data_IF_263853701235
#
_entry.id   IF_263853701235
#
_cell.length_a   1.000
_cell.length_b   1.000
_cell.length_c   1.000
_cell.angle_alpha   90.00
_cell.angle_beta   90.00
_cell.angle_gamma   90.00
#
_symmetry.space_group_name_H-M   'P 1'
#
loop_
_entity.id
_entity.type
_entity.pdbx_description
1 polymer ?
#
# COMPACT_ATOMS: atom_id res chain seq x y z
N UNK A 1 20.18 5.37 -4.29
CA UNK A 1 19.70 5.12 -2.72
C UNK A 1 18.03 4.34 -3.80
N UNK A 2 17.16 3.56 -3.51
CA UNK A 2 16.28 2.40 -3.97
C UNK A 2 15.17 3.05 -3.42
N UNK A 3 14.36 3.84 -3.71
CA UNK A 3 12.88 3.90 -2.58
C UNK A 3 12.13 2.95 -2.24
N UNK A 4 11.99 2.98 -0.90
CA UNK A 4 11.26 2.04 -0.32
C UNK A 4 9.32 1.60 -0.96
N UNK A 5 9.43 0.28 -1.83
CA UNK A 5 8.01 0.03 -2.55
C UNK A 5 6.77 -0.02 -1.59
N UNK A 6 6.90 -0.13 -0.42
CA UNK A 6 6.07 0.30 0.73
C UNK A 6 5.36 1.17 1.07
N UNK A 7 5.83 2.40 0.60
CA UNK A 7 5.77 3.88 1.36
C UNK A 7 6.31 5.00 0.47
N UNK A 8 6.28 5.53 -0.79
CA UNK A 8 7.02 6.45 -1.76
C UNK A 8 6.12 7.58 -2.08
N UNK A 9 6.94 8.71 -2.45
CA UNK A 9 6.43 9.29 -3.41
C UNK A 9 7.08 9.08 -4.50
N UNK A 10 6.22 8.94 -5.91
CA UNK A 10 6.86 8.58 -7.20
C UNK A 10 8.19 9.57 -7.65
N UNK A 11 8.96 8.98 -7.82
CA UNK A 11 10.07 9.88 -8.62
C UNK A 11 9.81 10.53 -10.18
N UNK A 12 10.06 11.36 -10.28
CA UNK A 12 9.65 11.77 -11.48
C UNK A 12 9.82 11.17 -12.94
N UNK A 13 11.15 10.02 -13.18
CA UNK A 13 11.15 9.64 -13.75
C UNK A 13 10.45 8.70 -13.98
N UNK A 14 9.79 7.77 -13.22
CA UNK A 14 8.75 6.80 -12.75
C UNK A 14 7.58 7.13 -13.24
N UNK A 15 6.85 8.65 -12.78
CA UNK A 15 5.75 9.21 -13.50
C UNK A 15 5.79 9.25 -14.93
N UNK A 16 6.81 9.83 -15.32
CA UNK A 16 7.14 10.23 -16.97
C UNK A 16 7.37 8.37 -17.21
N UNK A 17 7.51 7.46 -17.11
CA UNK A 17 7.76 6.21 -17.93
C UNK A 17 6.49 5.72 -17.75
N UNK A 18 5.58 6.08 -16.53
CA UNK A 18 4.00 5.12 -16.53
C UNK A 18 3.33 6.04 -17.23
N UNK A 19 3.35 7.20 -17.33
CA UNK A 19 2.74 7.77 -18.92
C UNK A 19 2.76 7.62 -20.00
N UNK A 20 4.00 7.29 -20.54
CA UNK A 20 4.72 6.56 -21.66
C UNK A 20 4.10 5.12 -21.78
N UNK A 21 4.12 4.17 -20.89
CA UNK A 21 3.43 3.28 -20.67
C UNK A 21 1.96 3.25 -20.87
N UNK A 22 1.56 3.76 -20.42
CA UNK A 22 -0.11 4.43 -20.27
C UNK A 22 -0.71 4.45 -21.52
N UNK A 23 0.30 5.35 -22.63
CA UNK A 23 0.31 6.14 -23.78
C UNK A 23 0.25 4.78 -25.03
N UNK A 24 1.60 4.37 -24.70
CA UNK A 24 1.68 3.12 -25.26
C UNK A 24 0.16 1.74 -25.60
N UNK A 25 -0.14 1.82 -24.22
CA UNK A 25 -1.26 1.06 -24.22
C UNK A 25 -2.78 1.69 -25.03
N UNK A 26 -2.96 2.77 -24.67
CA UNK A 26 -4.24 3.07 -25.29
C UNK A 26 -3.40 3.44 -26.63
N UNK A 27 -2.68 3.01 -27.57
CA UNK A 27 -2.21 3.41 -28.61
C UNK A 27 -2.25 1.86 -29.36
N UNK A 28 -2.18 1.19 -28.47
CA UNK A 28 -2.15 -0.37 -29.08
C UNK A 28 -3.20 -1.24 -28.71
N UNK A 29 -4.24 -1.54 -29.75
CA UNK A 29 -5.21 -1.98 -29.60
C UNK A 29 -5.47 -3.27 -28.80
N UNK A 30 -4.68 -4.27 -29.30
CA UNK A 30 -4.36 -5.55 -28.32
C UNK A 30 -4.04 -5.49 -26.94
N UNK A 31 -3.04 -4.55 -26.48
CA UNK A 31 -2.90 -4.17 -25.38
C UNK A 31 -3.53 -3.67 -24.40
N UNK A 32 -4.36 -2.29 -24.87
CA UNK A 32 -5.89 -1.77 -24.51
C UNK A 32 -6.40 -3.24 -24.03
N UNK A 33 -6.90 -4.01 -24.80
CA UNK A 33 -8.06 -5.01 -24.63
C UNK A 33 -7.62 -5.64 -23.05
N UNK A 34 -6.38 -5.93 -23.51
CA UNK A 34 -5.95 -6.60 -22.10
C UNK A 34 -6.09 -6.34 -20.58
N UNK A 35 -6.07 -5.20 -21.23
CA UNK A 35 -5.91 -4.42 -19.70
C UNK A 35 -7.39 -3.27 -19.26
N UNK A 36 -7.90 -3.20 -20.08
CA UNK A 36 -9.45 -2.81 -19.98
C UNK A 36 -10.25 -2.81 -18.63
N UNK A 37 -9.88 -4.14 -18.31
CA UNK A 37 -11.15 -4.54 -16.62
C UNK A 37 -9.60 -4.04 -15.50
N UNK A 38 -8.86 -3.26 -15.78
CA UNK A 38 -8.08 -2.79 -14.79
C UNK A 38 -6.93 -3.85 -14.25
N UNK A 39 -5.64 -3.37 -14.26
CA UNK A 39 -4.87 -4.25 -13.87
C UNK A 39 -3.64 -2.74 -13.03
N UNK A 40 -3.11 -3.49 -11.82
CA UNK A 40 -1.48 -2.69 -11.41
C UNK A 40 0.06 -3.48 -12.14
N UNK A 41 -0.02 -2.09 -12.95
CA UNK A 41 1.07 -1.95 -14.02
C UNK A 41 2.36 -1.58 -12.53
N UNK A 42 3.91 -1.86 -12.51
CA UNK A 42 4.78 -1.53 -11.95
C UNK A 42 5.89 -0.71 -13.53
N UNK A 43 6.84 0.02 -12.49
CA UNK A 43 7.62 0.43 -13.92
C UNK A 43 8.71 0.08 -13.00
N UNK A 44 10.07 -0.13 -13.12
CA UNK A 44 11.37 -0.11 -12.58
C UNK A 44 12.46 0.65 -13.17
N UNK A 45 13.02 1.95 -12.82
CA UNK A 45 14.09 2.37 -13.18
C UNK A 45 15.36 1.66 -12.84
N UNK A 46 16.12 1.22 -14.04
CA UNK A 46 17.44 0.36 -13.49
C UNK A 46 18.65 1.20 -14.17
N UNK A 47 20.27 0.62 -13.73
CA UNK A 47 21.05 0.92 -14.14
C UNK A 47 22.15 -0.29 -14.35
N UNK A 48 22.82 -0.12 -15.49
CA UNK A 48 23.63 -1.56 -16.00
C UNK A 48 24.85 -0.98 -15.42
N UNK A 49 25.39 -2.30 -14.22
CA UNK A 49 26.93 -2.18 -13.63
C UNK A 49 27.65 -2.39 -14.57
N UNK A 50 28.69 -1.59 -14.08
CA UNK A 50 30.10 -0.97 -14.90
C UNK A 50 31.11 -1.89 -14.57
N UNK A 51 30.95 -2.87 -13.77
CA UNK A 51 31.93 -3.91 -13.07
C UNK A 51 31.41 -5.22 -13.70
N UNK A 52 31.45 -5.88 -15.11
CA UNK A 52 31.34 -7.25 -15.45
C UNK A 52 31.74 -7.50 -16.75
N UNK A 53 32.60 -7.05 -17.28
CA UNK A 53 33.87 -7.53 -17.86
C UNK A 53 34.03 -9.08 -17.22
N UNK A 54 33.44 -10.07 -17.50
CA UNK A 54 33.83 -11.12 -16.78
C UNK A 54 33.01 -11.87 -15.69
N UNK A 55 31.65 -11.56 -15.17
CA UNK A 55 31.00 -12.60 -15.03
C UNK A 55 30.27 -13.95 -15.91
N UNK A 56 31.50 -14.71 -16.41
CA UNK A 56 31.15 -16.00 -17.19
C UNK A 56 30.62 -16.59 -16.23
N UNK A 57 29.64 -17.11 -15.98
CA UNK A 57 29.05 -18.45 -14.74
C UNK A 57 30.09 -19.21 -15.07
N UNK A 58 31.22 -19.40 -14.18
CA UNK A 58 31.85 -20.49 -13.87
C UNK A 58 31.56 -21.92 -13.82
N UNK A 59 31.43 -23.09 -14.27
CA UNK A 59 31.04 -24.38 -14.20
C UNK A 59 31.47 -24.81 -12.72
N UNK A 60 30.94 -24.28 -11.92
CA UNK A 60 30.96 -25.08 -10.59
C UNK A 60 31.90 -26.90 -10.93
N UNK A 61 33.32 -26.89 -10.28
CA UNK A 61 33.81 -27.85 -10.81
C UNK A 61 32.71 -29.07 -9.23
N UNK A 62 32.42 -30.10 -10.22
CA UNK A 62 31.61 -31.37 -9.38
C UNK A 62 32.97 -31.90 -8.52
N UNK A 63 32.32 -32.05 -7.05
CA UNK A 63 32.52 -33.05 -6.63
C UNK A 63 31.64 -33.10 -5.59
N UNK A 64 31.30 -34.62 -5.50
CA UNK A 64 30.43 -35.25 -5.14
C UNK A 64 28.92 -35.88 -5.47
N UNK A 65 28.48 -36.86 -5.92
CA UNK A 65 28.03 -37.53 -6.69
C UNK A 65 26.20 -37.62 -5.81
N UNK A 66 25.28 -36.77 -6.42
CA UNK A 66 24.00 -36.94 -6.17
C UNK A 66 23.12 -36.68 -7.42
N UNK A 67 22.52 -37.78 -8.03
CA UNK A 67 21.83 -37.36 -9.13
C UNK A 67 20.22 -36.40 -8.60
N UNK A 68 20.45 -35.63 -8.99
CA UNK A 68 19.00 -34.62 -9.04
C UNK A 68 17.80 -35.49 -9.69
N UNK A 69 16.92 -35.17 -9.07
CA UNK A 69 15.39 -35.54 -9.77
C UNK A 69 15.21 -35.17 -10.98
N UNK A 70 14.71 -35.57 -11.90
CA UNK A 70 14.80 -35.24 -13.37
C UNK A 70 14.09 -33.79 -13.83
N UNK A 71 12.99 -33.58 -12.38
CA UNK A 71 12.33 -32.06 -12.80
C UNK A 71 13.18 -31.02 -12.37
N UNK A 72 14.62 -31.21 -12.18
CA UNK A 72 14.83 -30.04 -11.67
C UNK A 72 15.83 -29.44 -12.92
N UNK A 73 16.45 -30.12 -13.54
CA UNK A 73 16.98 -30.66 -15.00
C UNK A 73 15.76 -29.76 -16.44
N UNK A 74 15.04 -29.67 -16.30
CA UNK A 74 13.81 -29.09 -17.26
C UNK A 74 13.48 -27.90 -16.90
N UNK A 75 13.26 -27.70 -15.30
CA UNK A 75 13.08 -26.25 -15.17
C UNK A 75 14.34 -25.24 -15.39
N UNK A 76 15.97 -25.69 -15.22
CA UNK A 76 16.94 -24.97 -15.56
C UNK A 76 17.07 -24.87 -17.14
N UNK A 77 16.36 -25.44 -18.10
CA UNK A 77 16.50 -25.67 -19.16
C UNK A 77 15.63 -24.97 -20.12
N UNK A 78 14.36 -24.63 -19.78
CA UNK A 78 13.03 -23.53 -19.42
C UNK A 78 13.54 -22.08 -18.93
N UNK A 79 14.22 -22.00 -18.26
CA UNK A 79 14.71 -20.45 -17.57
C UNK A 79 15.78 -20.37 -18.88
N UNK A 80 16.97 -21.15 -19.63
CA UNK A 80 17.47 -21.04 -20.05
C UNK A 80 17.47 -20.73 -21.54
N UNK A 81 16.40 -21.16 -22.02
CA UNK A 81 15.53 -20.80 -23.36
C UNK A 81 14.92 -19.49 -23.02
N UNK A 82 13.85 -19.37 -21.94
CA UNK A 82 13.23 -17.93 -22.16
C UNK A 82 15.08 -17.04 -22.09
N UNK A 83 15.42 -17.20 -21.30
CA UNK A 83 16.67 -16.07 -21.32
C UNK A 83 17.22 -15.93 -22.48
N UNK A 84 17.58 -16.45 -23.55
CA UNK A 84 18.07 -16.78 -24.83
C UNK A 84 16.77 -16.50 -25.79
N UNK A 85 15.73 -16.21 -25.39
CA UNK A 85 14.75 -15.76 -26.47
C UNK A 85 13.89 -14.52 -26.01
N UNK A 86 14.82 -13.70 -24.91
CA UNK A 86 14.21 -12.51 -24.31
C UNK A 86 15.24 -11.33 -24.93
N UNK A 87 16.08 -11.81 -25.64
CA UNK A 87 17.18 -10.25 -26.12
C UNK A 87 16.66 -10.25 -27.25
N UNK A 88 15.75 -10.72 -27.84
CA UNK A 88 14.76 -10.39 -29.08
C UNK A 88 14.03 -9.01 -28.92
N UNK A 89 13.25 -8.99 -27.43
CA UNK A 89 12.56 -8.28 -27.08
C UNK A 89 12.05 -6.97 -26.57
N UNK A 90 13.49 -6.67 -26.02
CA UNK A 90 13.44 -5.93 -24.92
C UNK A 90 14.46 -4.41 -25.85
N UNK A 91 14.15 -3.69 -26.69
CA UNK A 91 14.72 -2.24 -26.88
C UNK A 91 14.43 -1.78 -25.53
N UNK A 92 15.39 -1.61 -24.66
CA UNK A 92 15.05 0.00 -24.13
C UNK A 92 14.67 1.32 -24.84
N UNK A 93 13.70 1.85 -24.19
CA UNK A 93 13.62 3.36 -24.97
C UNK A 93 14.88 3.80 -24.12
N UNK A 94 16.04 4.12 -24.63
CA UNK A 94 17.22 5.47 -24.16
C UNK A 94 16.73 6.74 -24.33
N UNK A 95 16.35 7.21 -23.73
CA UNK A 95 16.65 8.27 -23.48
C UNK A 95 17.75 9.30 -24.12
N UNK A 96 18.06 9.31 -25.42
CA UNK A 96 18.97 10.22 -25.61
C UNK A 96 19.55 11.73 -25.04
N UNK A 97 19.97 11.58 -23.76
CA UNK A 97 20.19 12.97 -23.26
C UNK A 97 21.45 12.53 -23.27
N UNK A 98 22.10 13.13 -24.65
CA UNK A 98 23.69 13.08 -24.76
C UNK A 98 24.55 14.09 -23.95
N UNK A 99 23.41 15.17 -23.49
CA UNK A 99 23.72 16.82 -23.09
C UNK A 99 24.33 16.82 -21.61
N UNK A 100 23.89 15.83 -20.56
CA UNK A 100 24.07 15.80 -19.74
C UNK A 100 25.23 15.02 -18.71
N UNK A 101 25.82 14.30 -19.63
CA UNK A 101 26.85 13.15 -19.07
C UNK A 101 26.32 12.31 -17.80
N UNK A 102 25.10 11.97 -17.72
CA UNK A 102 23.82 11.17 -17.04
C UNK A 102 24.03 9.54 -17.95
N UNK A 103 24.02 8.87 -16.93
CA UNK A 103 23.84 7.56 -17.68
C UNK A 103 22.87 7.08 -17.92
N UNK A 104 22.47 6.16 -19.13
CA UNK A 104 21.19 6.59 -19.63
C UNK A 104 20.24 5.25 -19.04
N UNK A 105 19.16 6.06 -18.49
CA UNK A 105 18.42 4.84 -17.47
C UNK A 105 17.59 3.68 -18.29
N UNK A 106 17.20 3.07 -17.97
CA UNK A 106 16.66 2.16 -18.63
C UNK A 106 15.50 1.56 -17.72
N UNK A 107 14.06 1.48 -18.25
CA UNK A 107 13.05 0.92 -17.72
C UNK A 107 12.66 -0.14 -17.91
N UNK A 108 12.26 -1.18 -17.18
CA UNK A 108 11.35 -2.15 -17.10
C UNK A 108 10.20 -2.14 -16.07
N UNK A 109 8.83 -2.98 -17.02
CA UNK A 109 7.81 -2.93 -17.09
C UNK A 109 6.89 -4.51 -16.53
N UNK A 110 6.23 -4.09 -15.53
CA UNK A 110 5.48 -5.90 -15.02
C UNK A 110 4.06 -5.06 -14.61
N UNK A 111 3.61 -6.20 -14.99
CA UNK A 111 2.09 -5.91 -14.52
C UNK A 111 1.18 -7.53 -13.69
N UNK A 112 -0.05 -6.98 -12.90
CA UNK A 112 -0.23 -7.81 -11.43
C UNK A 112 -0.85 -9.00 -11.96
N UNK A 113 -0.68 -10.54 -11.65
CA UNK A 113 -1.35 -11.36 -11.87
C UNK A 113 -1.25 -11.98 -13.55
N UNK A 114 -2.49 -12.55 -13.91
CA UNK A 114 -2.86 -12.32 -15.53
C UNK A 114 -3.08 -11.54 -16.02
N UNK A 115 -3.31 -11.24 -17.61
CA UNK A 115 -3.85 -10.22 -17.94
C UNK A 115 -4.32 -11.22 -19.49
N UNK A 116 -5.41 -11.07 -20.06
CA UNK A 116 -6.26 -11.80 -20.82
C UNK A 116 -6.20 -13.37 -20.71
N UNK A 117 -5.69 -13.94 -19.74
CA UNK A 117 -5.34 -15.18 -19.05
C UNK A 117 -3.66 -15.81 -19.44
N UNK A 118 -3.14 -14.85 -20.10
CA UNK A 118 -1.60 -14.90 -20.26
C UNK A 118 -0.65 -14.31 -18.67
N UNK A 119 0.41 -15.08 -18.49
CA UNK A 119 1.41 -14.62 -17.78
C UNK A 119 2.38 -13.48 -18.43
N UNK A 120 2.13 -13.72 -19.80
CA UNK A 120 3.49 -13.09 -20.88
C UNK A 120 2.71 -12.16 -21.89
N UNK A 121 3.26 -11.35 -21.45
CA UNK A 121 2.86 -9.97 -22.74
C UNK A 121 4.24 -9.58 -23.40
N UNK A 122 4.16 -9.00 -24.42
CA UNK A 122 5.27 -8.81 -25.15
C UNK A 122 5.61 -7.24 -24.28
N UNK A 123 6.86 -6.81 -23.75
CA UNK A 123 7.25 -5.97 -23.34
C UNK A 123 6.55 -5.62 -21.80
N UNK A 124 6.64 -6.88 -21.26
CA UNK A 124 6.82 -6.89 -19.97
C UNK A 124 7.60 -7.88 -19.28
N UNK A 125 8.45 -7.89 -18.54
CA UNK A 125 9.15 -8.83 -17.93
C UNK A 125 8.07 -9.76 -17.56
N UNK A 126 9.10 -11.51 -17.21
CA UNK A 126 8.13 -12.57 -17.50
C UNK A 126 7.65 -12.56 -15.94
N UNK A 127 6.82 -13.42 -15.37
CA UNK A 127 6.57 -13.86 -14.07
C UNK A 127 7.80 -14.80 -13.54
N UNK A 128 7.79 -14.61 -12.01
CA UNK A 128 8.59 -15.18 -11.42
C UNK A 128 8.68 -16.99 -11.54
N UNK A 129 8.16 -17.38 -12.01
CA UNK A 129 7.39 -18.40 -12.29
C UNK A 129 7.72 -19.23 -13.97
N UNK A 130 8.38 -19.65 -14.68
CA UNK A 130 8.07 -20.40 -15.81
C UNK A 130 7.42 -21.38 -15.88
N UNK A 131 6.42 -22.21 -15.11
CA UNK A 131 5.92 -23.65 -15.67
C UNK A 131 5.12 -23.86 -14.37
N UNK A 132 3.89 -24.37 -15.38
CA UNK A 132 2.67 -24.85 -14.62
C UNK A 132 2.39 -25.88 -15.13
N UNK A 133 2.96 -27.28 -14.12
CA UNK A 133 2.51 -28.60 -15.40
C UNK A 133 0.69 -28.69 -15.76
N UNK A 134 0.63 -28.97 -16.61
CA UNK A 134 -0.44 -29.24 -17.40
C UNK A 134 -1.32 -30.27 -16.75
N UNK A 135 -0.14 -30.93 -16.39
CA UNK A 135 -0.97 -32.42 -14.96
C UNK A 135 -1.68 -32.36 -14.17
N UNK A 136 -1.41 -31.15 -13.92
CA UNK A 136 -2.36 -31.27 -11.95
C UNK A 136 -3.17 -30.47 -12.42
N UNK A 137 -4.26 -30.69 -12.77
CA UNK A 137 -5.74 -30.48 -12.39
C UNK A 137 -6.42 -30.63 -11.20
N UNK A 138 -6.36 -29.31 -9.73
CA UNK A 138 -6.85 -29.38 -8.37
C UNK A 138 -8.50 -29.85 -8.51
N UNK A 139 -8.50 -31.23 -8.20
CA UNK A 139 -9.97 -31.90 -7.94
C UNK A 139 -11.06 -31.56 -7.08
N UNK A 140 -9.73 -30.96 -5.90
CA UNK A 140 -10.63 -30.83 -4.40
C UNK A 140 -9.35 -29.71 -3.90
N UNK A 141 -10.53 -28.75 -2.74
CA UNK A 141 -9.56 -27.81 -2.16
C UNK A 141 -8.37 -28.19 -1.63
N UNK A 142 -7.82 -29.32 -1.06
CA UNK A 142 -6.96 -30.20 -0.61
C UNK A 142 -5.80 -30.33 -1.77
N UNK A 143 -6.19 -30.52 -2.68
CA UNK A 143 -5.45 -30.66 -4.21
C UNK A 143 -4.96 -29.11 -4.60
N UNK A 144 -5.79 -28.42 -4.48
CA UNK A 144 -5.48 -26.87 -4.59
C UNK A 144 -4.08 -26.46 -3.51
N UNK A 145 -4.59 -26.58 -2.21
CA UNK A 145 -3.74 -26.57 -1.70
C UNK A 145 -2.36 -27.32 -1.48
N UNK A 146 -1.73 -28.45 -1.68
CA UNK A 146 -1.05 -29.19 -2.02
C UNK A 146 -0.40 -28.72 -3.31
N UNK A 147 -0.74 -28.42 -4.49
CA UNK A 147 -0.68 -27.71 -5.67
C UNK A 147 0.30 -26.51 -5.18
N UNK A 148 -0.55 -25.91 -4.66
CA UNK A 148 0.08 -24.32 -4.17
C UNK A 148 1.10 -24.42 -3.44
N UNK A 149 0.96 -25.42 -2.32
CA UNK A 149 2.29 -25.45 -1.32
C UNK A 149 3.31 -26.10 -2.46
N UNK A 150 3.29 -27.12 -3.59
CA UNK A 150 4.12 -27.49 -4.30
C UNK A 150 5.14 -26.36 -5.17
N UNK A 151 3.92 -25.35 -5.81
CA UNK A 151 4.23 -23.58 -6.15
C UNK A 151 5.02 -23.21 -5.76
N UNK A 152 5.01 -22.93 -4.40
CA UNK A 152 5.63 -22.25 -3.75
C UNK A 152 7.33 -22.16 -3.29
N UNK A 153 7.15 -23.78 -3.32
CA UNK A 153 8.70 -24.41 -3.36
C UNK A 153 9.46 -24.01 -4.23
N UNK A 154 8.86 -24.43 -5.98
CA UNK A 154 9.58 -23.98 -7.31
C UNK A 154 9.84 -22.62 -7.27
N UNK A 155 9.17 -21.41 -6.97
CA UNK A 155 9.36 -20.23 -6.86
C UNK A 155 10.39 -19.92 -6.06
N UNK A 156 11.94 -19.76 -6.97
CA UNK A 156 12.97 -19.05 -6.16
C UNK A 156 13.31 -17.68 -6.54
N UNK A 157 13.07 -17.12 -5.16
CA UNK A 157 13.55 -15.14 -5.20
C UNK A 157 14.77 -15.42 -5.04
N UNK A 158 15.59 -14.17 -5.60
CA UNK A 158 16.77 -13.51 -5.14
C UNK A 158 16.97 -12.29 -4.47
N UNK A 159 18.03 -12.18 -3.73
CA UNK A 159 17.75 -10.97 -2.92
C UNK A 159 19.05 -9.90 -3.18
N UNK A 160 19.45 -8.67 -3.15
CA UNK A 160 20.03 -7.79 -3.70
C UNK A 160 21.31 -8.15 -3.27
N UNK A 161 21.95 -9.41 -2.18
CA UNK A 161 22.87 -10.22 -2.33
C UNK A 161 23.23 -11.63 -2.82
N UNK A 162 22.44 -11.77 -3.93
CA UNK A 162 22.21 -12.58 -4.74
C UNK A 162 21.97 -14.21 -4.44
N UNK A 163 21.93 -14.23 -2.80
CA UNK A 163 20.98 -15.37 -1.98
C UNK A 163 19.53 -15.76 -3.06
N UNK A 164 19.57 -16.94 -2.63
CA UNK A 164 18.32 -18.03 -3.46
C UNK A 164 17.00 -18.25 -2.63
N UNK A 165 15.95 -18.19 -2.32
CA UNK A 165 14.99 -19.15 -1.49
C UNK A 165 13.68 -18.96 -1.77
N UNK A 166 12.97 -19.66 -1.83
CA UNK A 166 11.60 -20.06 -1.95
C UNK A 166 10.82 -19.49 -1.33
N UNK A 167 9.92 -18.83 -1.99
CA UNK A 167 9.02 -18.38 -1.32
C UNK A 167 8.05 -18.82 -0.11
N UNK A 168 8.20 -20.31 0.01
CA UNK A 168 7.63 -21.17 1.29
C UNK A 168 8.80 -20.85 1.99
N UNK A 169 10.07 -20.75 2.18
CA UNK A 169 11.25 -20.98 2.50
C UNK A 169 11.15 -19.49 3.57
N UNK A 170 10.82 -18.13 2.73
CA UNK A 170 10.73 -16.93 3.24
C UNK A 170 9.93 -16.49 4.03
N UNK A 171 8.55 -17.33 4.40
CA UNK A 171 7.20 -17.00 4.78
C UNK A 171 7.86 -18.05 6.33
N UNK A 172 7.79 -19.20 6.14
CA UNK A 172 8.25 -20.17 7.28
C UNK A 172 9.24 -19.11 8.25
N UNK A 173 10.14 -18.86 7.54
CA UNK A 173 11.34 -17.93 8.51
C UNK A 173 10.75 -17.32 9.57
N UNK A 174 9.44 -16.77 9.05
CA UNK A 174 8.31 -15.75 9.98
C UNK A 174 7.36 -16.14 10.55
N UNK A 175 7.23 -17.28 10.50
CA UNK A 175 6.20 -18.30 11.34
C UNK A 175 4.48 -18.04 10.12
N UNK A 176 4.77 -17.79 8.64
CA UNK A 176 3.93 -16.98 7.85
C UNK A 176 3.52 -18.34 6.84
N UNK A 177 2.56 -18.21 6.39
CA UNK A 177 1.91 -19.12 5.46
C UNK A 177 1.68 -18.12 4.14
N UNK A 178 2.21 -18.24 3.24
CA UNK A 178 2.11 -17.31 1.53
C UNK A 178 0.92 -17.36 1.19
N UNK A 179 0.02 -16.65 0.85
CA UNK A 179 -1.07 -16.09 0.59
C UNK A 179 -0.99 -16.54 -1.09
N UNK A 180 -2.47 -16.75 -1.71
CA UNK A 180 -2.50 -17.28 -3.25
C UNK A 180 -1.97 -16.26 -3.95
N UNK A 181 -1.27 -15.99 -4.88
CA UNK A 181 -0.89 -15.17 -6.03
C UNK A 181 0.39 -14.66 -4.91
N UNK A 182 1.28 -14.98 -4.22
CA UNK A 182 1.86 -14.54 -3.89
C UNK A 182 3.28 -14.36 -4.64
N UNK A 183 4.41 -13.58 -4.89
CA UNK A 183 5.09 -13.59 -6.46
C UNK A 183 4.42 -13.10 -7.59
N UNK A 184 2.90 -12.54 -7.69
CA UNK A 184 2.52 -12.23 -8.84
C UNK A 184 2.41 -11.23 -8.84
N UNK A 185 2.27 -10.11 -7.73
CA UNK A 185 2.32 -8.77 -7.88
C UNK A 185 3.42 -7.99 -9.42
N UNK A 186 3.50 -6.65 -9.53
CA UNK A 186 4.43 -6.67 -10.12
C UNK A 186 5.62 -6.29 -9.98
N UNK A 187 5.98 -5.58 -8.41
CA UNK A 187 7.01 -5.42 -7.85
C UNK A 187 7.88 -6.66 -7.57
N UNK A 188 7.17 -7.54 -7.26
CA UNK A 188 8.45 -8.76 -6.91
C UNK A 188 9.14 -9.20 -8.35
N UNK A 189 8.17 -8.73 -9.72
CA UNK A 189 8.54 -9.79 -11.15
C UNK A 189 10.05 -8.62 -11.70
N UNK A 190 9.72 -7.07 -11.66
CA UNK A 190 10.50 -6.27 -11.94
C UNK A 190 11.95 -6.69 -10.68
N UNK A 191 11.85 -6.74 -9.55
CA UNK A 191 13.16 -7.00 -8.81
C UNK A 191 13.78 -8.30 -9.32
N UNK A 192 13.16 -9.50 -9.24
CA UNK A 192 13.48 -10.79 -9.60
C UNK A 192 14.13 -10.89 -11.13
N UNK A 193 13.22 -10.27 -12.40
CA UNK A 193 14.42 -9.90 -13.42
C UNK A 193 15.73 -8.91 -13.12
N UNK A 194 15.39 -7.97 -12.45
CA UNK A 194 16.72 -6.93 -12.59
C UNK A 194 18.10 -7.56 -11.61
N UNK A 195 17.75 -8.37 -10.70
CA UNK A 195 18.34 -8.68 -9.78
C UNK A 195 19.09 -10.31 -10.98
N UNK A 196 18.26 -10.84 -11.57
CA UNK A 196 18.85 -12.05 -12.30
C UNK A 196 19.74 -11.57 -13.40
N UNK A 197 19.53 -10.39 -13.71
CA UNK A 197 20.30 -9.57 -15.01
C UNK A 197 21.14 -8.74 -14.78
N UNK A 198 21.82 -8.71 -12.99
CA UNK A 198 22.94 -8.13 -12.87
C UNK A 198 22.61 -6.12 -13.01
N UNK A 199 20.97 -5.81 -13.13
CA UNK A 199 20.90 -4.60 -13.49
C UNK A 199 20.49 -3.99 -11.58
N UNK A 200 21.18 -2.29 -11.57
CA UNK A 200 20.84 -2.20 -10.64
C UNK A 200 19.41 -0.80 -10.41
N UNK A 201 18.68 -1.86 -9.08
CA UNK A 201 17.45 -0.97 -9.36
C UNK A 201 17.79 0.84 -8.67
N UNK A 202 16.98 1.50 -9.71
CA UNK A 202 17.11 2.75 -8.87
C UNK A 202 15.69 3.53 -8.57
N UNK A 203 15.23 3.43 -9.26
CA UNK A 203 13.29 3.62 -8.44
C UNK A 203 12.46 2.57 -9.19
N UNK A 204 11.24 2.77 -8.21
CA UNK A 204 10.24 1.81 -8.47
C UNK A 204 8.88 2.44 -8.35
N UNK A 205 7.85 1.84 -8.98
CA UNK A 205 6.76 2.65 -8.00
C UNK A 205 5.76 1.31 -9.22
N UNK A 206 4.71 1.44 -8.74
CA UNK A 206 3.02 0.34 -8.83
C UNK A 206 2.35 1.27 -9.46
N UNK A 207 1.35 1.93 -10.46
CA UNK A 207 0.17 2.28 -10.77
C UNK A 207 -0.52 1.65 -11.42
N UNK A 208 -2.24 1.88 -11.01
CA UNK A 208 -3.31 1.05 -11.69
C UNK A 208 -3.53 1.87 -13.33
N UNK A 209 -3.80 0.75 -13.90
CA UNK A 209 -4.71 1.09 -15.66
C UNK A 209 -5.60 0.70 -15.70
N UNK A 210 -6.47 0.75 -16.50
CA UNK A 210 -8.01 0.44 -16.73
C UNK A 210 -9.08 1.00 -15.99
N UNK A 211 -10.30 0.20 -15.65
CA UNK A 211 -11.40 0.16 -15.32
C UNK A 211 -10.99 -0.13 -13.41
N UNK A 212 -11.62 0.87 -12.87
CA UNK A 212 -11.93 0.82 -11.44
C UNK A 212 -12.34 -0.42 -11.19
N UNK A 213 -12.10 -1.71 -10.09
CA UNK A 213 -12.52 -2.46 -9.53
C UNK A 213 -14.23 -2.36 -8.81
N UNK A 214 -14.71 -3.09 -8.70
CA UNK A 214 -15.95 -2.82 -8.37
C UNK A 214 -16.07 -1.91 -6.69
N UNK A 215 -15.17 -3.32 -5.94
CA UNK A 215 -15.42 -3.29 -4.57
C UNK A 215 -13.94 -2.39 -3.87
N UNK A 216 -12.99 -2.08 -4.48
CA UNK A 216 -11.83 -1.81 -4.15
C UNK A 216 -11.87 0.19 -4.85
N UNK A 217 -10.82 0.93 -4.36
CA UNK A 217 -10.81 2.03 -4.62
C UNK A 217 -9.40 1.95 -5.48
N UNK A 218 -9.48 1.97 -7.22
CA UNK A 218 -8.56 2.32 -7.52
C UNK A 218 -8.56 3.41 -9.10
N UNK A 219 -7.77 3.95 -9.45
CA UNK A 219 -8.02 5.32 -10.26
C UNK A 219 -6.85 4.83 -11.39
N UNK A 220 -7.36 4.89 -12.56
CA UNK A 220 -6.16 4.98 -13.49
C UNK A 220 -5.37 5.86 -14.11
N UNK A 221 -4.05 5.67 -13.85
CA UNK A 221 -2.85 6.79 -13.55
C UNK A 221 -2.68 6.91 -12.61
N UNK A 222 -3.09 6.68 -10.83
CA UNK A 222 -2.94 7.05 -9.76
C UNK A 222 -1.64 6.39 -8.91
N UNK A 223 -0.70 6.08 -8.35
CA UNK A 223 0.51 5.01 -7.89
C UNK A 223 -0.27 4.66 -6.50
N UNK A 224 0.12 3.15 -6.27
CA UNK A 224 -0.23 2.83 -5.07
C UNK A 224 1.31 2.33 -4.03
N UNK A 225 1.13 1.70 -3.31
CA UNK A 225 2.49 1.42 -2.49
C UNK A 225 2.31 0.18 -2.87
N UNK A 226 3.23 -0.72 -2.47
CA UNK A 226 3.17 -2.47 -3.11
C UNK A 226 2.18 -3.19 -2.23
N UNK A 227 1.80 -4.56 -2.30
CA UNK A 227 1.14 -5.05 -1.12
C UNK A 227 1.75 -5.33 0.13
N UNK A 228 1.68 -5.15 1.08
CA UNK A 228 1.98 -5.48 2.27
C UNK A 228 1.77 -6.64 3.35
N UNK A 229 0.40 -7.50 2.75
CA UNK A 229 -0.11 -8.47 3.22
C UNK A 229 0.29 -9.66 2.40
N UNK A 230 0.58 -9.45 1.30
CA UNK A 230 0.64 -10.95 0.33
C UNK A 230 1.72 -10.83 -0.27
N UNK A 231 2.75 -9.70 -0.74
CA UNK A 231 4.27 -9.81 -0.86
C UNK A 231 4.91 -9.41 -0.05
N UNK A 232 4.59 -8.75 0.99
CA UNK A 232 5.41 -7.55 2.06
C UNK A 232 6.53 -8.82 2.56
N UNK A 233 6.63 -9.95 2.89
CA UNK A 233 7.54 -11.02 3.28
C UNK A 233 8.17 -11.18 2.13
N UNK A 234 7.86 -10.86 1.03
CA UNK A 234 8.70 -11.38 0.02
C UNK A 234 9.39 -10.43 -0.80
N UNK A 235 8.97 -9.22 -0.57
CA UNK A 235 9.98 -8.00 -0.79
C UNK A 235 10.43 -7.59 -0.19
N UNK A 236 10.46 -7.81 1.16
CA UNK A 236 11.29 -7.20 2.33
C UNK A 236 12.71 -8.21 2.15
N UNK A 237 12.15 -9.24 1.66
CA UNK A 237 13.85 -10.08 1.68
C UNK A 237 14.20 -10.20 0.16
N UNK A 238 13.69 -9.23 -0.84
CA UNK A 238 14.41 -9.09 -2.25
C UNK A 238 14.91 -7.76 -1.95
N UNK A 239 14.71 -6.91 -0.99
CA UNK A 239 15.53 -6.23 -0.77
C UNK A 239 17.19 -5.97 -0.27
N UNK A 240 17.15 -7.30 1.11
CA UNK A 240 17.95 -7.01 1.60
C UNK A 240 19.68 -7.25 0.56
N UNK A 241 20.19 -6.27 1.40
CA UNK A 241 21.28 -5.96 0.41
C UNK A 241 21.63 -4.71 -0.73
N UNK A 242 20.14 -4.64 -1.28
CA UNK A 242 20.10 -3.19 -1.73
C UNK A 242 20.30 -2.01 -0.84
N UNK A 243 20.65 -1.25 -1.23
CA UNK A 243 20.75 0.56 -0.79
C UNK A 243 19.52 0.95 -1.27
N UNK A 244 18.30 0.76 0.04
CA UNK A 244 17.25 0.76 0.32
C UNK A 244 16.84 2.30 1.00
N UNK A 245 15.55 2.97 0.73
CA UNK A 245 15.43 4.20 1.62
C UNK A 245 14.68 3.33 2.65
N UNK A 246 14.71 4.02 3.98
CA UNK A 246 14.25 3.13 5.12
C UNK A 246 12.64 3.23 4.87
N UNK A 247 11.94 2.20 5.49
CA UNK A 247 10.34 2.14 5.52
C UNK A 247 10.20 2.81 6.37
N UNK A 248 8.65 3.89 6.23
CA UNK A 248 8.89 5.02 6.77
C UNK A 248 7.27 4.34 7.94
N UNK A 249 7.01 3.25 7.39
CA UNK A 249 5.71 2.46 8.28
C UNK A 249 6.43 1.54 9.23
N UNK A 250 7.97 1.69 9.36
CA UNK A 250 8.38 0.06 10.32
C UNK A 250 9.21 1.01 11.30
N UNK A 251 9.80 2.83 11.08
CA UNK A 251 9.99 3.51 12.36
C UNK A 251 9.31 4.88 12.52
N UNK A 252 9.45 5.52 13.49
CA UNK A 252 8.85 6.65 14.00
C UNK A 252 9.96 7.94 13.14
N UNK A 253 11.24 6.96 13.36
CA UNK A 253 12.64 8.20 12.97
C UNK A 253 12.26 8.90 11.82
N UNK A 254 11.93 8.22 11.05
CA UNK A 254 11.02 8.92 9.52
C UNK A 254 9.76 10.50 9.08
N UNK A 255 9.02 10.32 10.15
CA UNK A 255 8.18 11.03 10.74
C UNK A 255 8.85 12.09 11.52
N UNK A 256 9.08 12.86 11.26
CA UNK A 256 8.97 14.65 11.60
C UNK A 256 7.55 14.90 12.91
N UNK A 257 7.15 13.78 13.65
CA UNK A 257 5.91 13.70 14.03
C UNK A 257 6.01 15.29 15.26
N UNK A 258 5.10 16.04 14.68
CA UNK A 258 4.80 16.81 15.96
C UNK A 258 4.48 16.69 17.27
N UNK A 259 4.74 17.35 18.60
CA UNK A 259 3.90 16.41 19.72
C UNK A 259 2.98 16.83 19.56
N UNK A 260 2.33 15.75 20.46
CA UNK A 260 0.59 15.47 21.09
C UNK A 260 0.09 17.14 21.63
N UNK A 261 -0.99 17.66 21.30
CA UNK A 261 -1.27 18.65 22.40
C UNK A 261 -2.24 18.30 23.05
N UNK A 262 -2.36 18.58 24.69
CA UNK A 262 -3.05 18.16 25.70
C UNK A 262 -4.46 19.28 25.37
N UNK A 263 -5.56 19.27 25.14
CA UNK A 263 -6.63 20.15 25.34
C UNK A 263 -6.96 20.10 26.00
N UNK A 264 -7.72 19.25 27.48
CA UNK A 264 -8.25 19.39 28.63
C UNK A 264 -7.64 18.07 29.19
N UNK A 265 -7.72 18.04 30.74
CA UNK A 265 -7.42 17.27 31.28
C UNK A 265 -7.83 17.40 32.89
N UNK A 266 -8.62 16.43 33.46
CA UNK A 266 -9.13 16.26 34.81
C UNK A 266 -9.32 14.75 35.65
N UNK A 267 -9.81 14.68 35.98
CA UNK A 267 -9.93 13.35 37.56
C UNK A 267 -10.30 12.28 36.66
N UNK A 268 -10.66 12.34 35.85
CA UNK A 268 -11.45 10.95 35.12
C UNK A 268 -11.05 11.13 33.50
N UNK A 269 -10.77 11.74 32.91
CA UNK A 269 -10.81 12.10 31.32
C UNK A 269 -9.43 12.94 30.86
N UNK A 270 -9.01 12.64 29.67
CA UNK A 270 -7.87 13.68 29.26
C UNK A 270 -8.56 13.89 27.33
N UNK A 271 -8.19 14.78 26.99
CA UNK A 271 -8.54 15.01 25.64
C UNK A 271 -7.17 15.99 25.16
N UNK A 272 -7.01 15.05 24.06
CA UNK A 272 -5.27 15.65 23.15
C UNK A 272 -5.66 15.25 21.65
N UNK A 273 -4.83 16.25 20.72
CA UNK A 273 -4.74 16.35 19.43
C UNK A 273 -3.66 15.46 19.19
N UNK A 274 -4.05 14.65 18.38
CA UNK A 274 -3.15 13.60 17.72
C UNK A 274 -2.40 13.83 16.49
N UNK A 275 -1.14 13.58 16.69
CA UNK A 275 -0.25 14.36 15.02
C UNK A 275 -0.58 13.04 13.86
N UNK A 276 -0.53 13.65 12.76
CA UNK A 276 -0.85 12.93 11.62
C UNK A 276 0.43 11.79 11.76
N UNK A 277 0.49 10.60 11.72
CA UNK A 277 1.69 9.44 11.53
C UNK A 277 1.72 8.84 12.45
N UNK A 278 1.41 9.66 14.04
CA UNK A 278 1.50 8.79 15.13
C UNK A 278 0.36 7.89 15.44
N UNK A 279 0.47 6.35 15.72
CA UNK A 279 -0.61 5.69 16.51
C UNK A 279 -1.27 5.71 17.31
N UNK A 280 -2.78 5.54 17.71
CA UNK A 280 -3.38 5.52 18.46
C UNK A 280 -3.52 5.69 19.42
N UNK A 281 -3.07 4.02 19.31
CA UNK A 281 -3.02 3.07 20.42
C UNK A 281 -1.71 2.25 20.10
N UNK A 282 -0.85 1.64 20.88
CA UNK A 282 0.07 0.45 21.00
C UNK A 282 -0.24 -0.37 19.46
N UNK A 283 0.54 -0.75 18.61
CA UNK A 283 0.48 -1.51 17.63
C UNK A 283 1.00 -3.26 18.02
N UNK A 284 0.22 -3.71 17.59
CA UNK A 284 0.70 -5.44 17.67
C UNK A 284 2.35 -5.64 17.54
N UNK A 285 2.96 -6.44 18.62
CA UNK A 285 4.02 -6.45 18.99
C UNK A 285 4.22 -7.31 17.35
N UNK A 286 5.90 -6.83 16.57
CA UNK A 286 5.96 -7.37 15.38
C UNK A 286 7.89 -8.05 16.05
N UNK A 287 8.06 -9.34 16.08
CA UNK A 287 9.05 -9.87 16.34
C UNK A 287 10.51 -8.88 15.46
N UNK A 288 11.13 -8.36 16.59
CA UNK A 288 12.89 -7.57 16.26
C UNK A 288 12.23 -6.36 15.06
N UNK A 289 11.59 -6.03 15.63
CA UNK A 289 11.05 -4.66 15.49
C UNK A 289 10.32 -3.64 16.61
N UNK A 290 11.50 -2.84 16.77
CA UNK A 290 10.92 -2.17 18.01
C UNK A 290 9.71 -0.95 17.96
N UNK A 291 9.02 -1.45 19.02
CA UNK A 291 7.74 -0.79 19.06
C UNK A 291 7.73 0.84 18.61
N UNK A 292 6.48 1.05 17.77
CA UNK A 292 6.09 2.58 17.56
C UNK A 292 5.44 2.92 19.02
N UNK A 293 5.96 4.34 19.17
CA UNK A 293 5.18 5.07 20.57
C UNK A 293 3.98 5.22 19.53
N UNK A 294 2.89 5.23 20.72
CA UNK A 294 1.26 5.75 20.28
C UNK A 294 0.95 7.23 21.80
N UNK A 295 -0.03 7.47 20.96
CA UNK A 295 -0.43 8.79 21.65
C UNK A 295 -1.13 7.98 22.93
N UNK A 296 -1.26 6.71 23.30
CA UNK A 296 -1.62 6.50 24.39
C UNK A 296 -0.59 6.37 25.00
N UNK A 297 0.66 5.67 24.89
CA UNK A 297 1.98 5.53 25.52
C UNK A 297 2.43 7.41 25.80
N UNK A 298 2.26 7.85 24.87
CA UNK A 298 2.53 9.12 25.41
C UNK A 298 2.27 10.38 26.60
N UNK A 299 0.57 9.75 26.44
CA UNK A 299 -0.34 10.27 27.27
C UNK A 299 -0.14 9.64 29.06
N UNK A 300 0.65 8.17 28.89
CA UNK A 300 0.59 7.73 29.87
C UNK A 300 1.76 8.42 30.96
N UNK A 301 2.75 8.16 29.89
CA UNK A 301 4.37 9.04 30.60
C UNK A 301 3.69 10.48 30.86
N UNK A 302 2.66 11.27 30.24
CA UNK A 302 2.71 13.05 30.37
C UNK A 302 1.55 12.64 31.82
N UNK A 303 0.83 11.59 32.35
CA UNK A 303 0.11 11.81 33.14
C UNK A 303 1.25 11.00 34.10
N UNK A 304 2.15 10.76 34.38
CA UNK A 304 2.74 9.48 35.17
C UNK A 304 2.20 8.45 35.41
N UNK A 305 0.74 8.13 34.88
CA UNK A 305 -0.08 7.21 35.05
C UNK A 305 -0.99 6.64 33.73
N UNK A 306 -1.18 4.86 33.66
CA UNK A 306 -1.62 4.56 32.44
C UNK A 306 -2.87 5.49 32.41
N UNK A 307 -3.32 5.73 30.76
CA UNK A 307 -4.76 6.15 30.43
C UNK A 307 -5.31 5.00 28.94
N UNK A 308 -6.60 4.36 29.02
CA UNK A 308 -7.09 4.06 28.56
C UNK A 308 -8.14 4.87 27.11
N UNK A 309 -7.67 3.72 26.25
CA UNK A 309 -8.53 4.67 24.54
C UNK A 309 -9.72 4.17 24.91
N UNK A 310 -10.97 5.18 24.53
CA UNK A 310 -12.43 4.93 24.74
C UNK A 310 -12.89 4.92 23.08
N UNK A 311 -11.55 5.12 21.80
CA UNK A 311 -12.08 5.24 20.46
C UNK A 311 -10.40 5.46 19.83
N UNK A 312 -10.35 5.18 18.67
CA UNK A 312 -8.94 5.34 17.75
C UNK A 312 -9.25 6.22 16.11
N UNK A 313 -8.01 6.85 16.01
CA UNK A 313 -8.30 7.20 14.69
C UNK A 313 -6.76 6.22 14.06
N UNK A 314 -6.97 6.36 13.02
CA UNK A 314 -5.64 5.90 11.64
C UNK A 314 -4.29 6.72 12.10
N UNK A 315 -3.99 5.44 11.93
CA UNK A 315 -2.12 6.67 12.28
C UNK A 315 -2.02 7.58 11.56
N UNK A 316 -2.02 7.67 10.02
CA UNK A 316 -2.01 8.95 9.28
C UNK A 316 -3.09 10.12 10.20
N UNK A 317 -4.08 10.22 10.33
CA UNK A 317 -5.19 10.83 10.88
C UNK A 317 -4.62 11.37 11.88
N UNK A 318 -4.86 12.74 11.60
CA UNK A 318 -4.74 14.04 13.04
C UNK A 318 -6.26 14.33 13.65
N UNK A 319 -5.94 14.82 14.61
CA UNK A 319 -6.85 15.23 15.46
C UNK A 319 -7.22 15.05 16.95
N UNK A 320 -8.50 15.06 17.60
CA UNK A 320 -9.02 15.14 18.99
C UNK A 320 -9.19 13.79 19.05
N UNK A 321 -8.74 13.18 20.19
CA UNK A 321 -9.29 12.30 21.21
C UNK A 321 -9.61 12.14 22.29
N UNK A 322 -10.02 11.71 22.96
CA UNK A 322 -10.77 11.29 24.16
C UNK A 322 -9.85 10.02 24.87
N UNK A 323 -9.18 10.23 26.16
CA UNK A 323 -8.84 8.86 26.82
C UNK A 323 -9.48 9.37 28.54
N UNK A 324 -9.60 7.61 28.88
CA UNK A 324 -10.12 7.73 30.41
C UNK A 324 -9.15 7.48 31.42
N UNK A 325 -8.92 7.88 32.33
CA UNK A 325 -7.95 7.67 33.65
C UNK A 325 -8.74 7.04 34.47
N UNK A 326 -9.48 6.17 34.32
CA UNK A 326 -9.96 5.41 34.96
C UNK A 326 -11.13 3.62 33.88
N UNK A 327 -11.55 2.82 34.03
CA UNK A 327 -11.84 1.59 33.72
C UNK A 327 -13.21 2.12 33.58
N UNK A 328 -13.89 2.98 34.88
CA UNK A 328 -15.39 3.04 35.29
C UNK A 328 -15.62 4.43 33.60
N UNK A 329 -14.71 5.22 33.77
CA UNK A 329 -14.70 6.75 32.79
C UNK A 329 -14.77 5.69 31.38
N UNK A 330 -13.61 4.64 31.07
CA UNK A 330 -13.88 4.07 29.83
C UNK A 330 -14.85 3.99 29.49
N UNK A 331 -16.14 2.95 30.28
CA UNK A 331 -16.97 1.88 29.90
C UNK A 331 -17.72 3.19 29.47
N UNK A 332 -17.80 4.40 30.76
CA UNK A 332 -19.49 5.48 30.24
C UNK A 332 -18.92 5.78 29.39
N UNK A 333 -17.78 6.30 28.67
CA UNK A 333 -17.13 7.17 27.35
C UNK A 333 -17.53 5.81 26.43
N UNK A 334 -17.03 4.87 26.30
CA UNK A 334 -17.08 3.71 25.26
C UNK A 334 -18.66 3.33 25.05
N UNK A 335 -19.07 3.68 25.98
CA UNK A 335 -21.13 2.95 25.57
C UNK A 335 -21.67 4.59 24.90
N UNK A 336 -21.29 5.46 24.61
CA UNK A 336 -21.92 6.94 24.25
C UNK A 336 -21.38 6.61 23.14
N UNK A 337 -20.06 6.17 22.49
CA UNK A 337 -19.82 5.73 21.19
C UNK A 337 -20.17 4.67 20.76
N UNK A 338 -20.35 3.48 21.26
CA UNK A 338 -21.63 2.60 21.04
C UNK A 338 -23.37 3.24 20.75
N UNK A 339 -23.46 4.05 21.66
CA UNK A 339 -24.88 4.50 21.28
C UNK A 339 -24.96 5.48 20.04
N UNK A 340 -23.91 5.78 19.68
CA UNK A 340 -23.63 7.28 19.04
C UNK A 340 -24.01 8.70 19.24
N UNK A 341 -24.02 8.71 20.32
CA UNK A 341 -24.20 10.17 21.13
C UNK A 341 -23.26 10.84 21.14
N UNK A 342 -21.93 10.26 20.93
CA UNK A 342 -20.69 10.94 20.50
C UNK A 342 -21.12 11.60 19.07
N UNK A 343 -20.82 13.71 19.07
CA UNK A 343 -21.05 13.91 18.34
C UNK A 343 -19.40 14.05 17.39
N UNK A 344 -18.71 14.18 16.34
CA UNK A 344 -17.59 14.49 15.85
C UNK A 344 -18.17 15.12 14.06
N UNK A 345 -16.78 15.72 13.73
CA UNK A 345 -16.63 16.27 12.32
C UNK A 345 -14.66 16.15 12.39
N UNK A 346 -14.94 15.56 10.89
CA UNK A 346 -13.11 15.71 10.09
C UNK A 346 -13.48 16.84 9.08
N UNK A 347 -12.33 17.22 8.72
CA UNK A 347 -12.14 18.26 7.84
C UNK A 347 -11.25 17.59 7.24
N UNK A 348 -11.55 17.51 5.81
CA UNK A 348 -10.36 16.95 4.70
C UNK A 348 -10.45 17.90 3.55
N UNK A 349 -9.24 17.37 2.84
CA UNK A 349 -9.06 17.97 1.69
C UNK A 349 -9.09 17.09 0.75
N UNK A 350 -10.26 16.95 -0.53
CA UNK A 350 -10.25 16.29 -1.32
C UNK A 350 -10.25 16.82 -2.38
N UNK A 351 -9.42 15.68 -4.05
CA UNK A 351 -8.81 16.26 -5.00
C UNK A 351 -9.35 15.23 -6.21
N UNK A 352 -9.41 15.35 -7.36
CA UNK A 352 -9.34 14.14 -8.16
C UNK A 352 -7.88 14.59 -8.83
N UNK A 353 -7.13 13.48 -8.55
CA UNK A 353 -5.18 13.59 -9.40
C UNK A 353 -5.61 13.71 -10.91
N UNK A 354 -6.26 13.17 -11.57
CA UNK A 354 -6.88 12.92 -12.99
C UNK A 354 -7.06 14.38 -13.89
N UNK A 355 -7.64 15.26 -12.93
CA UNK A 355 -8.30 16.68 -13.74
C UNK A 355 -9.49 16.53 -14.18
N UNK A 356 -9.78 15.14 -14.23
CA UNK A 356 -11.62 15.10 -14.83
C UNK A 356 -12.54 15.07 -14.44
N UNK A 357 -12.89 14.92 -12.99
CA UNK A 357 -13.46 14.73 -12.32
C UNK A 357 -14.44 16.09 -11.99
N UNK A 358 -15.68 16.58 -12.33
CA UNK A 358 -16.44 18.61 -11.67
C UNK A 358 -16.25 18.02 -10.22
N UNK A 359 -15.49 18.99 -9.14
CA UNK A 359 -15.72 19.54 -8.11
C UNK A 359 -17.06 19.97 -7.56
N UNK A 360 -17.77 19.02 -6.81
CA UNK A 360 -18.85 20.03 -6.40
C UNK A 360 -19.24 21.21 -5.73
N UNK A 361 -19.89 22.09 -5.72
CA UNK A 361 -19.87 23.18 -5.54
C UNK A 361 -20.10 23.78 -4.01
N UNK A 362 -19.73 24.72 -3.47
CA UNK A 362 -19.59 25.13 -1.98
C UNK A 362 -21.38 25.25 -1.61
N UNK A 363 -21.18 24.60 -0.44
CA UNK A 363 -22.50 24.62 0.25
C UNK A 363 -23.29 22.97 -0.16
N UNK A 364 -23.06 22.30 -1.53
CA UNK A 364 -23.26 20.80 -1.50
C UNK A 364 -23.08 20.09 -0.20
N UNK A 365 -24.41 19.47 0.29
CA UNK A 365 -23.97 18.48 1.39
C UNK A 365 -24.76 17.04 0.78
N UNK A 366 -24.55 15.96 1.45
CA UNK A 366 -25.04 14.34 0.50
C UNK A 366 -24.89 13.76 1.75
N UNK A 367 -25.08 12.40 1.59
CA UNK A 367 -25.06 11.01 2.69
C UNK A 367 -24.04 9.81 1.80
N UNK A 368 -23.37 9.66 2.53
CA UNK A 368 -22.39 8.27 1.64
C UNK A 368 -22.92 7.34 2.41
N UNK A 369 -23.69 6.03 1.80
CA UNK A 369 -24.02 4.87 2.74
C UNK A 369 -23.23 3.36 1.95
N UNK A 370 -22.39 3.29 2.25
CA UNK A 370 -21.52 2.17 1.85
C UNK A 370 -20.14 1.13 2.59
N UNK A 371 -21.68 -0.49 2.67
CA UNK A 371 -20.52 -1.06 3.95
C UNK A 371 -19.34 -1.46 3.55
N UNK A 372 -18.23 -1.83 4.55
CA UNK A 372 -16.74 -1.79 4.18
C UNK A 372 -16.71 -2.99 5.11
N UNK A 373 -15.32 -3.87 4.63
CA UNK A 373 -14.72 -4.79 5.07
C UNK A 373 -13.73 -4.44 4.61
N UNK A 374 -13.12 -5.20 5.86
CA UNK A 374 -11.22 -5.44 4.77
C UNK A 374 -10.98 -6.31 3.83
N UNK A 375 -10.04 -5.27 2.98
CA UNK A 375 -9.04 -6.18 2.13
C UNK A 375 -8.06 -7.36 2.30
N UNK A 376 -8.94 -8.85 2.74
CA UNK A 376 -7.81 -9.85 3.22
C UNK A 376 -6.54 -10.18 2.69
N UNK A 377 -6.51 -9.47 1.40
CA UNK A 377 -5.16 -9.38 -0.12
C UNK A 377 -3.96 -8.21 0.40
N UNK A 378 -4.62 -6.96 0.41
CA UNK A 378 -3.83 -5.88 0.81
C UNK A 378 -4.57 -5.31 1.83
N UNK A 379 -3.89 -5.59 2.99
CA UNK A 379 -3.81 -5.14 4.13
C UNK A 379 -3.08 -3.83 4.57
N UNK A 380 -2.96 -2.86 4.68
CA UNK A 380 -4.98 -2.18 6.19
C UNK A 380 -5.90 -1.70 5.11
N UNK A 381 -5.99 -1.84 3.42
CA UNK A 381 -7.15 -1.38 3.07
C UNK A 381 -8.14 -2.10 3.07
N UNK A 382 -9.58 -1.10 3.04
CA UNK A 382 -10.74 -1.47 3.16
C UNK A 382 -11.31 -1.57 1.83
N UNK A 383 -12.32 -1.96 1.62
CA UNK A 383 -13.11 -2.51 0.66
C UNK A 383 -14.52 -2.23 0.56
N UNK A 384 -14.83 -1.66 -0.33
CA UNK A 384 -16.79 -1.98 -0.47
C UNK A 384 -17.20 -3.06 -0.91
N UNK A 385 -17.76 -3.78 0.22
CA UNK A 385 -18.31 -4.50 0.31
C UNK A 385 -19.97 -4.93 0.48
N UNK A 386 -21.15 -5.02 -0.71
CA UNK A 386 -22.30 -5.12 -0.30
C UNK A 386 -23.04 -6.49 0.70
N UNK A 387 -21.94 -7.66 0.48
CA UNK A 387 -22.41 -8.79 0.89
C UNK A 387 -22.23 -9.10 2.32
N UNK A 388 -20.50 -8.66 2.56
CA UNK A 388 -20.24 -8.87 4.43
C UNK A 388 -19.89 -8.10 4.70
N UNK A 389 -19.98 -6.84 4.05
CA UNK A 389 -19.25 -5.60 4.73
C UNK A 389 -20.34 -5.03 5.72
N UNK A 390 -19.63 -4.32 6.82
CA UNK A 390 -20.49 -3.30 7.77
C UNK A 390 -21.12 -2.35 7.29
N UNK A 391 -22.09 -2.00 7.95
CA UNK A 391 -22.69 -0.75 7.42
C UNK A 391 -21.86 0.53 8.01
N UNK A 392 -21.96 1.11 7.06
CA UNK A 392 -21.10 2.54 7.24
C UNK A 392 -21.85 3.73 6.96
N UNK A 393 -22.26 4.96 7.25
CA UNK A 393 -22.37 6.32 7.16
C UNK A 393 -21.76 7.33 7.15
N UNK A 394 -21.44 7.91 6.73
CA UNK A 394 -21.13 9.39 6.62
C UNK A 394 -21.54 11.06 5.78
N UNK A 395 -22.05 11.84 6.63
CA UNK A 395 -22.93 12.85 5.67
C UNK A 395 -21.21 13.55 5.48
N UNK A 396 -21.75 14.36 4.28
CA UNK A 396 -20.73 15.22 3.89
C UNK A 396 -21.06 17.12 3.50
N UNK A 397 -20.58 17.64 3.54
CA UNK A 397 -20.27 19.17 3.11
C UNK A 397 -19.59 19.88 2.74
N UNK A 398 -19.80 20.16 1.34
CA UNK A 398 -18.52 21.44 1.12
C UNK A 398 -18.43 22.49 1.24
N UNK A 399 -17.23 22.62 1.81
CA UNK A 399 -17.18 24.32 2.64
C UNK A 399 -16.63 25.23 1.47
N UNK A 400 -15.22 25.05 0.52
CA UNK A 400 -14.92 26.12 0.03
C UNK A 400 -13.95 25.15 -0.80
N UNK A 401 -13.73 25.47 -2.16
CA UNK A 401 -12.89 25.05 -3.30
C UNK A 401 -11.57 25.77 -3.11
N UNK A 402 -10.40 25.57 -3.94
CA UNK A 402 -9.46 25.45 -4.16
C UNK A 402 -9.06 25.91 -5.26
N UNK A 403 -8.48 27.35 -5.52
CA UNK A 403 -7.58 27.28 -7.13
C UNK A 403 -7.09 25.94 -7.58
N UNK A 404 -5.86 25.34 -7.59
CA UNK A 404 -5.82 24.18 -8.16
C UNK A 404 -6.71 22.99 -7.86
N UNK A 405 -7.87 23.42 -8.02
CA UNK A 405 -9.06 21.44 -8.27
C UNK A 405 -9.04 21.16 -6.97
N UNK A 406 -8.86 21.64 -5.79
CA UNK A 406 -8.91 20.76 -4.47
C UNK A 406 -10.10 21.36 -3.96
N UNK A 407 -11.05 20.64 -3.14
CA UNK A 407 -12.33 20.87 -2.43
C UNK A 407 -11.81 20.68 -0.80
N UNK A 408 -12.25 21.56 -0.14
CA UNK A 408 -12.61 21.15 1.06
C UNK A 408 -13.85 20.76 1.73
N UNK A 409 -14.10 19.87 3.01
CA UNK A 409 -14.92 19.20 3.16
C UNK A 409 -14.85 19.06 4.39
N UNK A 410 -16.66 19.04 5.08
CA UNK A 410 -16.32 18.38 6.29
C UNK A 410 -17.34 17.30 5.98
N UNK A 411 -16.75 16.23 7.15
CA UNK A 411 -16.96 14.93 7.02
C UNK A 411 -17.57 14.66 8.76
N UNK A 412 -18.94 14.24 8.64
CA UNK A 412 -20.05 13.99 10.05
C UNK A 412 -20.11 11.91 9.93
N UNK A 413 -19.12 11.02 10.57
CA UNK A 413 -19.53 9.56 10.59
C UNK A 413 -20.48 9.33 11.52
N UNK A 414 -21.31 8.98 11.19
CA UNK A 414 -22.40 8.14 12.33
C UNK A 414 -22.05 6.46 12.90
N UNK A 415 -21.31 6.10 12.01
CA UNK A 415 -20.23 4.52 12.55
C UNK A 415 -18.76 5.22 12.53
N UNK A 416 -18.44 4.08 13.10
CA UNK A 416 -16.56 4.37 12.95
C UNK A 416 -15.87 3.12 12.54
N UNK A 417 -15.77 2.75 10.81
CA UNK A 417 -15.17 2.05 10.34
C UNK A 417 -14.02 2.09 10.44
N UNK A 418 -12.95 1.27 10.12
CA UNK A 418 -11.46 1.59 10.07
C UNK A 418 -11.73 2.30 8.37
N UNK A 419 -10.65 3.23 8.39
CA UNK A 419 -10.47 3.70 7.02
C UNK A 419 -11.85 4.48 6.31
N UNK A 420 -13.06 4.33 7.19
CA UNK A 420 -14.43 4.72 6.49
C UNK A 420 -14.13 5.86 5.78
N UNK A 421 -13.88 7.16 6.56
CA UNK A 421 -13.58 8.32 5.57
C UNK A 421 -12.95 8.33 4.43
N UNK A 422 -11.70 7.85 4.32
CA UNK A 422 -10.81 7.45 3.72
C UNK A 422 -11.31 6.39 2.00
N UNK A 423 -12.22 5.69 2.21
CA UNK A 423 -12.89 5.17 1.27
C UNK A 423 -13.83 5.25 0.63
N UNK A 424 -14.85 6.55 1.75
CA UNK A 424 -16.40 7.09 1.35
C UNK A 424 -15.89 8.31 0.66
N UNK A 425 -14.74 8.69 0.55
CA UNK A 425 -13.98 10.54 -0.13
C UNK A 425 -13.79 9.39 -1.17
N UNK A 426 -13.01 8.53 -1.43
CA UNK A 426 -12.37 8.17 -2.69
C UNK A 426 -13.02 6.90 -3.89
N UNK A 427 -14.39 6.35 -2.97
CA UNK A 427 -14.56 5.29 -4.06
C UNK A 427 -15.88 6.14 -5.08
N UNK A 428 -15.83 5.28 -6.14
CA UNK A 428 -16.76 6.18 -6.92
C UNK A 428 -18.46 6.74 -6.71
N UNK A 429 -18.84 5.20 -5.90
CA UNK A 429 -20.33 5.44 -5.21
C UNK A 429 -20.15 5.93 -4.07
N UNK A 430 -19.06 6.95 -3.25
CA UNK A 430 -19.18 7.68 -2.29
C UNK A 430 -19.34 9.44 -2.95
N UNK A 431 -18.12 9.81 -2.33
CA UNK A 431 -17.43 11.36 -3.12
C UNK A 431 -16.54 11.40 -4.26
N UNK A 432 -15.96 10.45 -4.67
CA UNK A 432 -15.38 10.42 -5.91
C UNK A 432 -14.24 10.87 -5.82
N UNK A 433 -14.25 11.85 -4.90
CA UNK A 433 -12.74 12.33 -4.60
C UNK A 433 -11.90 11.94 -3.31
N UNK A 434 -10.57 11.17 -3.87
CA UNK A 434 -9.76 10.79 -2.57
C UNK A 434 -9.71 11.97 -1.75
N UNK A 435 -8.96 11.99 -0.56
CA UNK A 435 -7.96 12.80 0.22
C UNK A 435 -7.25 13.03 -0.05
N UNK A 436 -6.92 14.43 -0.40
CA UNK A 436 -5.41 14.76 -0.37
C UNK A 436 -4.10 13.74 0.56
N UNK A 437 -2.86 13.43 -0.26
CA UNK A 437 -2.34 12.43 0.16
C UNK A 437 -2.42 10.98 0.71
N UNK A 438 -3.52 10.53 0.29
CA UNK A 438 -4.17 9.18 0.56
C UNK A 438 -3.41 8.27 -0.09
N UNK A 439 -2.13 7.59 0.24
CA UNK A 439 -1.27 6.83 -0.31
C UNK A 439 -1.90 5.62 -0.61
N UNK A 440 -3.24 5.14 0.28
CA UNK A 440 -4.06 3.67 -0.13
C UNK A 440 -5.08 4.05 -1.05
N UNK A 441 -5.50 5.20 -1.13
CA UNK A 441 -7.00 5.55 -1.93
C UNK A 441 -6.62 6.36 -2.79
N UNK A 442 -5.40 6.47 -3.33
CA UNK A 442 -5.10 6.80 -4.99
C UNK A 442 -5.11 8.86 -4.75
N UNK A 443 -4.99 9.23 -3.82
CA UNK A 443 -4.90 10.54 -3.27
C UNK A 443 -3.97 11.43 -4.24
N UNK A 444 -3.89 12.64 -4.12
CA UNK A 444 -2.60 13.50 -5.08
C UNK A 444 -1.74 13.35 -3.82
N UNK A 445 -0.39 13.42 -4.09
CA UNK A 445 0.71 13.59 -3.11
C UNK A 445 0.78 14.72 -2.26
N UNK A 446 0.96 14.59 -0.78
CA UNK A 446 0.85 15.58 -0.44
C UNK A 446 2.07 14.90 1.48
N UNK A 447 2.62 16.14 1.75
CA UNK A 447 3.55 15.06 3.14
C UNK A 447 2.95 14.67 4.22
N UNK A 448 1.49 14.96 4.10
CA UNK A 448 0.78 13.82 5.16
C UNK A 448 -0.94 13.72 4.14
N UNK A 449 -1.27 12.86 5.00
CA UNK A 449 -2.68 12.84 4.69
C UNK A 449 -3.94 13.75 5.11
N UNK A 450 -4.35 14.61 4.31
CA UNK A 450 -5.47 15.54 4.74
C UNK A 450 -6.36 15.72 5.09
N UNK A 451 -6.71 14.45 6.74
CA UNK A 451 -7.58 14.47 7.05
C UNK A 451 -7.61 14.83 8.72
N UNK A 452 -8.25 15.47 9.24
CA UNK A 452 -8.06 15.82 10.75
C UNK A 452 -9.57 15.67 11.84
N UNK A 453 -9.47 15.32 12.15
CA UNK A 453 -10.79 15.17 13.76
C UNK A 453 -10.76 16.26 14.54
N UNK A 454 -11.80 16.96 13.91
CA UNK A 454 -11.84 18.81 13.79
C UNK A 454 -12.42 19.10 15.23
N UNK A 455 -13.55 18.26 15.30
CA UNK A 455 -15.03 18.39 16.60
C UNK A 455 -15.07 17.26 17.01
N UNK A 456 -15.60 17.18 18.38
CA UNK A 456 -15.50 16.17 19.08
C UNK A 456 -15.87 16.73 20.59
N UNK A 457 -17.15 15.97 21.10
CA UNK A 457 -18.81 16.14 21.97
C UNK A 457 -19.31 15.05 22.19
N UNK A 458 -19.32 15.16 23.11
CA UNK A 458 -19.60 13.86 24.55
C UNK A 458 -19.86 14.50 26.01
N UNK A 459 -20.85 13.20 26.24
CA UNK A 459 -20.95 13.87 28.46
C UNK A 459 -20.09 13.55 29.38
N UNK A 460 -19.18 13.91 29.78
CA UNK A 460 -18.48 14.03 31.02
C UNK A 460 -19.21 12.71 31.82
N UNK A 461 -18.33 11.71 31.42
CA UNK A 461 -18.17 10.42 32.40
C UNK A 461 -18.98 10.06 33.81
N UNK A 462 -18.39 11.56 35.13
CA UNK A 462 -18.91 11.59 36.28
C UNK A 462 -20.24 12.53 36.43
N UNK A 463 -20.09 13.26 35.82
CA UNK A 463 -21.33 14.51 35.84
C UNK A 463 -22.13 14.62 34.83
N UNK A 464 -21.96 14.17 33.49
CA UNK A 464 -22.59 14.11 32.34
C UNK A 464 -23.03 15.11 31.85
N UNK A 465 -22.40 16.11 32.29
CA UNK A 465 -22.59 17.64 31.39
C UNK A 465 -21.63 17.70 29.82
N UNK A 466 -21.97 18.38 28.98
CA UNK A 466 -21.62 18.91 27.93
C UNK A 466 -20.45 19.01 27.78
N UNK A 467 -19.49 18.34 27.28
CA UNK A 467 -18.70 18.47 26.62
C UNK A 467 -18.14 18.51 25.17
N UNK A 468 -17.09 19.68 24.33
CA UNK A 468 -17.59 20.23 23.16
C UNK A 468 -15.84 20.81 23.04
N UNK A 469 -15.01 20.10 21.95
CA UNK A 469 -14.07 20.65 21.98
C UNK A 469 -13.72 20.86 20.33
N UNK A 470 -13.37 21.85 19.91
CA UNK A 470 -12.91 22.09 18.55
C UNK A 470 -11.15 22.23 18.51
N UNK A 471 -10.73 21.86 17.28
CA UNK A 471 -8.95 22.04 16.98
C UNK A 471 -8.97 23.10 16.40
N UNK A 472 -8.14 23.69 17.18
CA UNK A 472 -7.58 25.11 15.99
C UNK A 472 -6.73 25.15 15.25
N UNK A 473 -6.20 23.97 14.79
CA UNK A 473 -4.62 22.97 14.00
C UNK A 473 -5.55 23.88 12.12
N UNK A 474 -5.00 24.72 12.02
CA UNK A 474 -5.21 25.21 10.20
C UNK A 474 -4.77 24.02 9.51
N UNK A 475 -5.41 24.13 8.85
CA UNK A 475 -5.47 22.60 7.12
C UNK A 475 -4.77 23.70 5.61
N UNK A 476 -3.94 24.64 5.91
CA UNK A 476 -3.53 25.32 5.26
C UNK A 476 -2.64 25.12 4.86
#
# INVERSE_FOLDING_TARGET
MLNNPFCYTPAPSIVEAARALAARIDATPSLRALFAEGKMLGVLEVERSLSSSDVRLAPEKRSLRRTPPAASLASEKAQRRMASGCEGFFSPEQTDDRASGARPSMFLYAFSGLAGGSAFVEGFVPPIYAYKPDSIRATSPEHSRQLQDWLFDQYIVVNGRGERRSIRQIFADRGLVPPGGTGECAAPKLLQYALLHGLTPVAIGEFWYGASPEREVRRSGAFYPACTGKCGPLLAYMLEGLDVEPNPLESDAHWQLADPVVRYEDRDLIVAEKPAGMLAVPGRPVPGVAPRRSLQDWLADYCGAPVLACHRLDMDTSGLMVFAKSPEAQAALQEQFEKREVSKAYLAWVSDPSGKASLPEPGTRGKIVLPLAPDWYDRPRQQVDPDQGKPAVTDYEVLRLRDDGAAFVRLIPYTGRTHQLRVHCAHKDGLGLPIIGDRLYGGAPAPRLMLHAAHLSFRHPADGRRMTFASSQSFD
#
